data_IF_030342273787
#
_entry.id   IF_030342273787
#
_cell.length_a   1.000
_cell.length_b   1.000
_cell.length_c   1.000
_cell.angle_alpha   90.00
_cell.angle_beta   90.00
_cell.angle_gamma   90.00
#
_symmetry.space_group_name_H-M   'P 1'
#
loop_
_entity.id
_entity.type
_entity.pdbx_description
1 polymer ?
#
# COMPACT_ATOMS: atom_id res chain seq x y z
N UNK A 1 -15.99 -11.86 2.37
CA UNK A 1 -15.91 -10.84 3.45
C UNK A 1 -17.55 -10.76 3.73
N UNK A 2 -18.09 -10.54 5.16
CA UNK A 2 -19.72 -9.82 5.01
C UNK A 2 -19.98 -8.54 4.54
N UNK A 3 -20.82 -7.90 4.07
CA UNK A 3 -21.10 -6.53 3.68
C UNK A 3 -21.43 -5.80 4.82
N UNK A 4 -21.10 -4.83 4.59
CA UNK A 4 -20.82 -3.67 5.81
C UNK A 4 -22.37 -3.27 6.24
N UNK A 5 -22.86 -2.88 7.34
CA UNK A 5 -24.49 -2.30 7.66
C UNK A 5 -24.10 -0.92 6.99
N UNK A 6 -25.30 -0.29 6.85
CA UNK A 6 -25.57 1.24 6.27
C UNK A 6 -25.25 2.25 7.18
N UNK A 7 -25.48 1.76 8.30
CA UNK A 7 -25.13 2.66 9.36
C UNK A 7 -23.47 3.10 9.56
N UNK A 8 -22.84 1.88 8.98
CA UNK A 8 -21.16 2.33 9.05
C UNK A 8 -20.96 3.37 8.39
N UNK A 9 -21.68 3.77 6.99
CA UNK A 9 -21.41 4.63 5.90
C UNK A 9 -22.10 5.84 6.62
N UNK A 10 -22.44 6.42 7.76
CA UNK A 10 -22.65 7.55 8.18
C UNK A 10 -21.64 8.31 8.87
N UNK A 11 -22.02 9.59 8.73
CA UNK A 11 -21.31 10.25 9.70
C UNK A 11 -20.82 10.24 11.02
N UNK A 12 -19.74 10.13 11.50
CA UNK A 12 -19.37 9.82 12.66
C UNK A 12 -17.76 10.82 13.26
N UNK A 13 -18.39 10.97 14.69
CA UNK A 13 -17.74 11.89 15.54
C UNK A 13 -16.76 10.47 16.47
N UNK A 14 -15.65 10.74 16.73
CA UNK A 14 -14.57 9.12 17.41
C UNK A 14 -13.44 10.01 17.69
N UNK A 15 -13.18 9.94 18.80
CA UNK A 15 -12.36 10.58 19.18
C UNK A 15 -12.19 12.00 19.27
N UNK A 16 -12.94 12.62 19.18
CA UNK A 16 -12.84 14.00 19.03
C UNK A 16 -12.80 14.57 17.33
N UNK A 17 -12.41 13.18 16.83
CA UNK A 17 -12.31 13.77 15.31
C UNK A 17 -14.00 13.39 14.13
N UNK A 18 -14.08 14.38 13.04
CA UNK A 18 -15.40 14.13 12.38
C UNK A 18 -13.96 13.32 11.43
N UNK A 19 -15.55 12.08 10.86
CA UNK A 19 -15.11 11.18 10.20
C UNK A 19 -16.60 11.57 9.05
N UNK A 20 -15.72 11.73 7.88
CA UNK A 20 -17.39 11.85 7.31
C UNK A 20 -17.54 10.41 6.36
N UNK A 21 -18.70 10.28 6.24
CA UNK A 21 -18.99 8.56 5.39
C UNK A 21 -18.41 8.71 4.39
N UNK A 22 -17.90 9.94 3.97
CA UNK A 22 -16.90 9.59 2.31
C UNK A 22 -15.96 8.81 2.65
N UNK A 23 -15.10 8.97 3.32
CA UNK A 23 -14.00 8.30 4.24
C UNK A 23 -14.35 7.20 4.42
N UNK A 24 -15.38 6.63 5.54
CA UNK A 24 -15.67 4.89 5.82
C UNK A 24 -16.16 4.46 4.02
N UNK A 25 -16.64 5.20 3.10
CA UNK A 25 -16.38 4.28 2.13
C UNK A 25 -15.35 3.98 1.43
N UNK A 26 -14.37 5.17 1.66
CA UNK A 26 -12.89 4.88 0.98
C UNK A 26 -12.22 3.17 1.94
N UNK A 27 -12.30 3.49 3.34
CA UNK A 27 -12.36 2.05 4.09
C UNK A 27 -13.27 0.83 3.87
N UNK A 28 -14.36 1.27 3.37
CA UNK A 28 -14.70 -0.04 2.62
C UNK A 28 -14.55 -0.88 1.74
N UNK A 29 -14.31 0.00 0.68
CA UNK A 29 -13.86 -0.44 -0.83
C UNK A 29 -12.57 -0.73 -0.20
N UNK A 30 -12.08 -0.53 0.38
CA UNK A 30 -10.19 -1.05 0.53
C UNK A 30 -10.27 -2.20 1.15
N UNK A 31 -11.36 -2.22 2.11
CA UNK A 31 -11.25 -4.05 3.06
C UNK A 31 -12.13 -4.64 1.73
N UNK A 32 -13.03 -3.98 0.46
CA UNK A 32 -12.99 -5.37 -0.55
C UNK A 32 -11.68 -5.82 -1.61
N UNK A 33 -10.62 -4.50 -1.70
CA UNK A 33 -9.61 -5.09 -2.39
C UNK A 33 -8.94 -5.71 -1.42
N UNK A 34 -8.80 -5.49 -0.04
CA UNK A 34 -7.97 -6.46 0.66
C UNK A 34 -8.55 -7.63 1.08
N UNK A 35 -9.95 -8.08 0.99
CA UNK A 35 -10.12 -9.00 0.80
C UNK A 35 -10.06 -9.64 -0.56
N UNK A 36 -9.50 -8.95 -1.63
CA UNK A 36 -9.28 -9.93 -2.97
C UNK A 36 -7.92 -10.14 -2.48
N UNK A 37 -6.94 -9.25 -1.55
CA UNK A 37 -5.79 -10.00 -1.55
C UNK A 37 -5.59 -11.14 -0.57
N UNK A 38 -6.33 -11.34 0.28
CA UNK A 38 -6.40 -12.03 1.28
C UNK A 38 -7.20 -13.69 0.64
N UNK A 39 -7.61 -13.56 -0.52
CA UNK A 39 -8.43 -14.77 -0.97
C UNK A 39 -7.39 -15.46 -1.76
N UNK A 40 -6.48 -14.44 -2.29
CA UNK A 40 -5.50 -14.57 -2.90
C UNK A 40 -4.00 -15.50 -2.26
N UNK A 41 -3.91 -14.88 -1.14
CA UNK A 41 -2.86 -15.15 -0.41
C UNK A 41 -3.30 -16.61 0.18
N UNK A 42 -4.39 -16.46 0.94
CA UNK A 42 -5.35 -18.27 1.41
C UNK A 42 -4.98 -19.29 0.11
N UNK A 43 -5.13 -18.64 -1.08
CA UNK A 43 -5.46 -19.86 -1.87
C UNK A 43 -3.94 -20.73 -2.04
N UNK A 44 -2.71 -19.65 -2.11
CA UNK A 44 -1.82 -20.12 -2.39
C UNK A 44 -0.22 -20.35 -1.62
N UNK A 45 -0.89 -20.07 0.09
CA UNK A 45 0.03 -20.19 0.78
C UNK A 45 1.20 -18.99 1.26
N UNK A 46 0.24 -17.84 0.87
CA UNK A 46 1.42 -16.88 0.75
C UNK A 46 0.90 -16.17 1.88
N UNK A 47 1.87 -15.81 3.13
CA UNK A 47 1.55 -14.68 4.32
C UNK A 47 1.66 -13.06 3.86
N UNK A 48 0.91 -12.26 4.64
CA UNK A 48 1.11 -10.99 4.64
C UNK A 48 0.65 -10.49 5.91
N UNK A 49 0.37 -9.17 6.50
CA UNK A 49 0.41 -8.96 8.07
C UNK A 49 -0.45 -7.23 7.85
N UNK A 50 -0.74 -6.97 8.26
CA UNK A 50 -1.51 -5.51 8.72
C UNK A 50 -0.11 -4.93 8.99
N UNK A 51 -0.37 -3.90 8.39
CA UNK A 51 1.10 -2.98 8.80
C UNK A 51 0.63 -1.24 9.09
N UNK A 52 1.74 -0.81 9.53
CA UNK A 52 1.68 0.80 10.07
C UNK A 52 0.40 1.46 10.81
N UNK A 53 -0.14 2.37 10.16
CA UNK A 53 -1.46 2.68 10.99
C UNK A 53 -2.97 1.56 10.98
N UNK A 54 -2.62 0.98 9.80
CA UNK A 54 -3.85 -0.32 9.78
C UNK A 54 -4.02 -1.70 10.73
N UNK A 55 -2.43 -1.49 11.06
CA UNK A 55 -2.33 -2.66 12.50
C UNK A 55 -2.69 -1.95 13.68
N UNK A 56 -2.21 -0.76 13.77
CA UNK A 56 -2.40 0.04 15.39
C UNK A 56 -4.34 0.35 15.20
N UNK A 57 -4.87 0.63 14.21
CA UNK A 57 -6.25 0.96 14.30
C UNK A 57 -6.61 -0.51 14.28
N UNK A 58 -6.17 -1.62 13.45
CA UNK A 58 -6.57 -3.26 14.44
C UNK A 58 -7.03 -3.80 15.63
N UNK A 59 -5.75 -3.16 16.06
CA UNK A 59 -4.96 -3.90 17.04
C UNK A 59 -5.93 -2.83 18.40
N UNK A 60 -5.53 -1.76 18.86
CA UNK A 60 -6.30 -0.38 19.43
C UNK A 60 -7.85 -0.49 19.15
N UNK A 61 -8.42 -0.36 18.41
CA UNK A 61 -9.51 0.05 18.30
C UNK A 61 -10.78 -1.15 17.28
N UNK A 62 -10.20 -2.34 17.32
CA UNK A 62 -10.87 -2.84 16.08
C UNK A 62 -11.22 -2.18 14.80
N UNK A 63 -10.58 -0.87 14.06
CA UNK A 63 -11.22 -0.56 13.27
C UNK A 63 -10.13 0.47 12.51
N UNK A 64 -10.35 1.15 11.36
CA UNK A 64 -9.24 2.10 10.82
C UNK A 64 -9.38 3.45 11.88
N UNK A 65 -8.27 3.69 11.97
CA UNK A 65 -8.07 5.05 12.79
C UNK A 65 -9.16 6.34 12.27
N UNK A 66 -9.49 7.25 12.93
CA UNK A 66 -10.33 8.17 12.37
C UNK A 66 -10.04 9.06 11.38
N UNK A 67 -8.31 9.24 11.22
CA UNK A 67 -7.27 10.66 10.75
C UNK A 67 -7.17 9.60 9.07
N UNK A 68 -6.94 8.29 9.44
CA UNK A 68 -5.93 7.82 8.06
C UNK A 68 -7.27 7.64 6.95
N UNK A 69 -6.74 7.55 6.05
CA UNK A 69 -7.16 7.57 4.79
C UNK A 69 -6.74 6.39 3.46
N UNK A 70 -6.15 5.50 3.96
CA UNK A 70 -5.33 3.78 3.61
C UNK A 70 -5.45 2.84 4.37
N UNK A 71 -5.09 1.70 3.99
CA UNK A 71 -4.64 1.18 4.50
C UNK A 71 -3.65 -0.18 4.04
N UNK A 72 -2.78 -0.21 4.72
CA UNK A 72 -1.76 -1.05 4.72
C UNK A 72 -1.32 -2.47 4.83
N UNK A 73 -0.88 -3.48 4.37
CA UNK A 73 0.11 -4.71 4.20
C UNK A 73 1.44 -4.73 4.10
N UNK A 74 1.90 -5.35 4.45
CA UNK A 74 3.33 -6.01 4.45
C UNK A 74 3.46 -7.37 4.23
N UNK A 75 4.87 -7.83 3.65
CA UNK A 75 4.78 -9.19 3.37
C UNK A 75 6.42 -9.65 3.20
N UNK A 76 6.78 -10.72 3.67
CA UNK A 76 8.22 -10.82 3.36
C UNK A 76 8.79 -11.35 2.03
N UNK A 77 9.99 -10.95 1.98
CA UNK A 77 10.43 -10.35 0.41
C UNK A 77 10.11 -11.74 -0.32
N UNK A 78 10.38 -12.84 0.00
CA UNK A 78 9.33 -14.25 -0.93
C UNK A 78 8.43 -14.27 -1.04
N UNK A 79 7.48 -14.02 -0.10
CA UNK A 79 6.45 -13.86 0.28
C UNK A 79 5.57 -13.14 -1.14
N UNK A 80 6.31 -11.87 -0.88
CA UNK A 80 5.54 -11.06 -1.97
C UNK A 80 5.72 -11.45 -3.07
N UNK A 81 6.88 -12.09 -3.68
CA UNK A 81 7.61 -12.86 -5.12
C UNK A 81 6.17 -13.46 -5.37
N UNK A 82 6.15 -14.61 -4.19
CA UNK A 82 4.89 -15.70 -4.94
C UNK A 82 3.91 -14.70 -5.57
N UNK A 83 3.12 -13.77 -4.30
CA UNK A 83 2.18 -12.80 -4.85
C UNK A 83 2.12 -12.06 -5.95
N UNK A 84 3.27 -12.17 -6.25
CA UNK A 84 3.88 -11.18 -7.98
C UNK A 84 3.66 -12.23 -8.81
N UNK A 85 4.24 -13.12 -8.60
CA UNK A 85 3.29 -14.37 -9.65
C UNK A 85 2.20 -14.65 -9.84
N UNK A 86 1.53 -14.71 -8.95
CA UNK A 86 0.19 -15.01 -8.96
C UNK A 86 -1.06 -13.88 -9.10
N UNK A 87 -0.34 -12.64 -8.99
CA UNK A 87 -1.71 -11.85 -8.38
C UNK A 87 -2.46 -11.54 -9.69
N UNK A 88 -1.64 -11.21 -10.97
CA UNK A 88 -2.04 -11.05 -11.85
C UNK A 88 -3.20 -11.99 -12.98
N UNK A 89 -3.33 -13.26 -12.61
CA UNK A 89 -3.84 -14.28 -13.11
C UNK A 89 -5.08 -14.27 -12.51
N UNK A 90 -4.99 -13.88 -11.22
CA UNK A 90 -6.33 -14.25 -9.84
C UNK A 90 -6.80 -13.05 -9.70
N UNK A 91 -6.46 -11.71 -10.00
CA UNK A 91 -7.63 -10.44 -9.75
C UNK A 91 -8.96 -10.13 -10.22
N UNK A 92 -9.61 -10.01 -10.25
CA UNK A 92 -10.72 -9.20 -11.21
C UNK A 92 -10.36 -8.13 -12.12
N UNK A 93 -11.39 -7.86 -12.92
CA UNK A 93 -11.01 -7.28 -14.21
C UNK A 93 -10.43 -6.20 -13.77
N UNK A 94 -11.40 -5.43 -12.63
CA UNK A 94 -11.54 -4.21 -12.34
C UNK A 94 -10.44 -3.55 -11.56
N UNK A 95 -9.54 -4.78 -10.90
CA UNK A 95 -8.28 -4.50 -10.47
C UNK A 95 -6.72 -4.16 -10.87
N UNK A 96 -5.76 -4.00 -10.24
CA UNK A 96 -4.36 -4.13 -10.93
C UNK A 96 -3.78 -4.26 -9.96
N UNK A 97 -2.22 -4.86 -10.36
CA UNK A 97 -1.36 -4.79 -9.43
C UNK A 97 -0.27 -3.91 -9.69
N UNK A 98 0.18 -2.80 -9.09
CA UNK A 98 1.66 -1.98 -9.39
C UNK A 98 3.15 -2.14 -8.39
N UNK A 99 3.90 -2.49 -9.28
CA UNK A 99 5.34 -2.94 -8.29
C UNK A 99 6.07 -2.70 -9.28
N UNK A 100 7.53 -2.12 -8.96
CA UNK A 100 8.88 -2.40 -9.37
C UNK A 100 9.10 -3.67 -9.78
N UNK A 101 8.45 -4.66 -9.46
CA UNK A 101 8.74 -5.78 -10.36
C UNK A 101 7.93 -6.29 -11.75
N UNK A 102 7.05 -5.61 -11.41
CA UNK A 102 6.25 -5.93 -12.40
C UNK A 102 6.15 -4.77 -14.11
N UNK A 103 6.79 -3.73 -13.10
CA UNK A 103 7.10 -2.21 -14.35
C UNK A 103 8.35 -1.89 -13.63
N UNK A 104 9.01 -1.73 -14.34
CA UNK A 104 10.51 -1.21 -14.05
C UNK A 104 10.42 0.26 -14.29
N UNK A 105 9.43 0.72 -15.40
CA UNK A 105 9.32 2.31 -15.37
C UNK A 105 8.61 3.23 -14.60
N UNK A 106 8.12 2.19 -14.00
CA UNK A 106 6.90 2.93 -12.29
C UNK A 106 8.04 3.73 -11.67
N UNK A 107 7.77 4.87 -11.63
CA UNK A 107 8.42 5.72 -10.09
C UNK A 107 7.83 4.89 -8.67
N UNK A 108 6.59 4.44 -8.67
CA UNK A 108 6.17 4.06 -7.54
C UNK A 108 7.12 3.07 -6.56
N UNK A 109 7.61 3.40 -5.58
CA UNK A 109 8.34 2.56 -4.46
C UNK A 109 7.50 1.44 -3.80
N UNK A 110 6.30 1.93 -3.38
CA UNK A 110 5.38 1.10 -2.97
C UNK A 110 4.53 0.27 -4.05
N UNK A 111 4.69 -1.19 -3.45
CA UNK A 111 3.62 -1.75 -4.30
C UNK A 111 1.73 -1.35 -4.17
N UNK A 112 1.03 -1.95 -4.97
CA UNK A 112 -0.02 -1.76 -4.73
C UNK A 112 -1.53 -2.74 -5.48
N UNK A 113 -2.46 -2.95 -4.74
CA UNK A 113 -3.46 -3.68 -5.53
C UNK A 113 -4.76 -2.40 -5.55
N UNK A 114 -5.08 -2.39 -6.55
CA UNK A 114 -6.41 -1.17 -6.66
C UNK A 114 -6.93 -0.57 -8.15
N UNK A 115 -7.70 -0.31 -8.01
CA UNK A 115 -8.57 0.28 -9.43
C UNK A 115 -7.43 1.16 -10.18
N UNK A 116 -7.18 1.15 -11.48
CA UNK A 116 -6.60 2.00 -11.96
C UNK A 116 -7.10 3.47 -12.32
N UNK A 117 -8.63 3.20 -12.36
CA UNK A 117 -8.97 4.32 -13.15
C UNK A 117 -10.79 4.79 -11.43
N UNK A 118 -11.25 6.02 -12.23
CA UNK A 118 -12.35 5.80 -11.97
C UNK A 118 -13.09 5.01 -12.17
N UNK A 119 -14.10 4.34 -11.71
CA UNK A 119 -15.68 3.27 -12.11
C UNK A 119 -16.27 4.14 -12.10
N UNK A 120 -16.90 4.25 -13.12
CA UNK A 120 -18.37 4.70 -13.46
C UNK A 120 -19.46 3.38 -13.89
N UNK A 121 -18.71 2.19 -14.00
CA UNK A 121 -19.97 1.40 -13.99
C UNK A 121 -20.58 0.68 -12.60
N UNK A 122 -22.43 1.04 -13.00
CA UNK A 122 -22.99 0.53 -11.12
C UNK A 122 -22.34 -0.15 -10.50
N UNK A 123 -22.36 -1.80 -11.04
CA UNK A 123 -22.30 -2.89 -10.59
C UNK A 123 -20.43 -3.23 -9.76
N UNK A 124 -19.86 -1.92 -10.48
CA UNK A 124 -18.42 -1.88 -9.89
C UNK A 124 -18.50 -1.35 -8.74
N UNK A 125 -19.58 0.12 -9.03
CA UNK A 125 -19.80 1.31 -7.83
C UNK A 125 -20.68 0.21 -6.54
N UNK A 126 -21.53 -0.42 -7.34
CA UNK A 126 -21.89 -1.13 -6.06
C UNK A 126 -21.04 -1.97 -5.02
N UNK A 127 -20.11 -2.72 -5.27
CA UNK A 127 -19.25 -3.50 -5.10
C UNK A 127 -18.30 -2.98 -3.96
N UNK A 128 -17.59 -1.30 -4.86
CA UNK A 128 -17.20 -0.79 -3.62
C UNK A 128 -17.88 0.24 -2.87
N UNK A 129 -19.19 0.05 -2.54
CA UNK A 129 -19.91 0.98 -1.52
C UNK A 129 -19.92 2.77 -2.73
N UNK A 130 -20.09 2.63 -3.53
CA UNK A 130 -20.65 3.98 -4.20
C UNK A 130 -18.93 4.77 -3.73
N UNK A 131 -18.09 4.44 -3.58
CA UNK A 131 -16.98 5.05 -3.46
C UNK A 131 -16.05 5.29 -5.37
N UNK A 132 -16.23 6.59 -5.40
CA UNK A 132 -15.64 6.94 -7.17
C UNK A 132 -14.47 7.00 -7.48
N UNK A 133 -13.68 7.26 -6.25
CA UNK A 133 -12.23 7.25 -6.82
C UNK A 133 -11.48 6.11 -7.01
N UNK A 134 -10.30 6.16 -7.18
CA UNK A 134 -9.06 5.26 -7.31
C UNK A 134 -8.94 4.64 -5.83
N UNK A 135 -9.17 3.29 -5.87
CA UNK A 135 -9.40 2.49 -4.12
C UNK A 135 -8.08 1.10 -4.53
N UNK A 136 -7.09 1.59 -2.93
CA UNK A 136 -5.37 0.96 -2.73
C UNK A 136 -5.41 0.39 -1.77
N UNK A 137 -5.24 -0.52 -1.77
CA UNK A 137 -3.89 -0.67 -0.64
C UNK A 137 -2.77 -1.11 -0.89
N UNK A 138 -1.67 -0.54 -0.03
CA UNK A 138 -0.38 -0.69 0.07
C UNK A 138 -0.18 -1.71 0.24
N UNK A 139 0.71 -2.55 -0.32
CA UNK A 139 1.88 -3.72 -0.05
C UNK A 139 3.44 -3.66 0.06
N UNK A 140 4.13 -3.62 1.16
CA UNK A 140 4.94 -2.99 1.98
C UNK A 140 5.90 -4.11 1.60
N UNK A 141 7.11 -4.69 0.65
CA UNK A 141 7.58 -5.91 1.38
C UNK A 141 8.92 -5.90 1.87
N UNK A 142 9.07 -6.47 3.10
CA UNK A 142 10.14 -6.27 3.81
C UNK A 142 11.02 -7.24 3.58
N UNK A 143 12.36 -6.80 3.41
CA UNK A 143 13.67 -7.50 3.61
C UNK A 143 13.76 -8.03 4.71
N UNK A 144 14.74 -9.13 4.49
CA UNK A 144 15.40 -9.87 5.86
C UNK A 144 16.85 -9.17 6.03
N UNK A 145 16.84 -9.35 6.80
CA UNK A 145 18.43 -8.86 7.91
C UNK A 145 19.40 -10.07 7.38
N UNK A 146 20.65 -9.62 6.73
CA UNK A 146 21.39 -10.75 6.52
C UNK A 146 21.49 -11.57 7.49
N UNK A 147 21.80 -12.90 7.35
CA UNK A 147 21.64 -14.19 8.53
C UNK A 147 22.96 -14.06 9.21
N UNK A 148 24.14 -13.42 8.61
CA UNK A 148 25.95 -13.40 8.80
C UNK A 148 25.88 -11.86 9.02
N UNK A 149 26.48 -11.63 10.14
CA UNK A 149 26.61 -10.50 10.44
C UNK A 149 27.77 -9.55 9.44
N UNK A 150 28.98 -10.67 9.20
CA UNK A 150 29.58 -9.34 8.17
C UNK A 150 28.59 -9.41 6.48
N UNK A 151 27.93 -10.33 6.53
CA UNK A 151 27.21 -9.65 4.79
C UNK A 151 26.17 -8.69 5.57
N UNK A 152 25.73 -8.76 6.81
CA UNK A 152 25.12 -7.43 7.10
C UNK A 152 25.63 -6.36 7.00
N UNK A 153 26.81 -6.09 7.77
CA UNK A 153 27.67 -5.22 7.81
C UNK A 153 28.62 -4.92 6.28
N UNK A 154 28.34 -5.43 5.43
CA UNK A 154 28.57 -5.38 4.18
C UNK A 154 27.58 -4.63 3.54
N UNK A 155 26.00 -5.04 3.58
CA UNK A 155 24.72 -4.26 3.35
C UNK A 155 24.90 -2.85 3.40
N UNK A 156 25.31 -2.89 4.84
CA UNK A 156 25.11 -1.11 5.50
C UNK A 156 25.96 -0.49 4.66
N UNK A 157 27.06 -0.88 4.53
CA UNK A 157 28.13 -0.48 3.88
C UNK A 157 27.75 -0.18 2.43
N UNK A 158 27.06 -0.48 1.85
CA UNK A 158 26.92 -0.17 0.10
C UNK A 158 25.66 1.11 0.73
N UNK A 159 24.79 0.64 1.55
CA UNK A 159 23.78 1.89 1.75
C UNK A 159 24.58 3.06 2.23
N UNK A 160 25.20 3.29 3.45
CA UNK A 160 25.76 3.77 3.45
C UNK A 160 26.89 4.46 2.25
N UNK A 161 27.07 3.88 1.41
CA UNK A 161 28.20 4.58 0.46
C UNK A 161 27.13 5.30 -1.11
N UNK A 162 26.34 4.31 -0.85
CA UNK A 162 24.99 4.93 -1.79
C UNK A 162 24.10 6.41 -1.39
N UNK A 163 23.65 6.56 0.16
CA UNK A 163 23.61 7.87 0.54
C UNK A 163 24.35 8.88 0.25
N UNK A 164 26.60 8.63 0.81
CA UNK A 164 27.02 9.64 0.71
C UNK A 164 26.97 9.90 -0.88
N UNK A 165 26.84 9.17 -1.77
CA UNK A 165 26.98 9.58 -3.02
C UNK A 165 25.46 10.56 -3.63
N UNK A 166 24.22 10.00 -3.32
CA UNK A 166 23.17 11.47 -3.05
C UNK A 166 23.39 12.31 -2.49
N UNK A 167 23.95 12.52 -1.27
CA UNK A 167 24.38 14.00 -0.99
C UNK A 167 25.25 14.94 -1.38
N UNK A 168 26.34 14.09 -2.09
CA UNK A 168 27.25 14.67 -2.77
C UNK A 168 26.91 15.18 -4.38
N UNK A 169 25.77 14.36 -4.86
CA UNK A 169 24.69 14.81 -6.23
C UNK A 169 23.97 16.07 -6.48
N UNK A 170 23.60 16.25 -5.00
CA UNK A 170 22.62 16.82 -4.52
C UNK A 170 23.31 18.08 -4.32
N UNK A 171 24.26 18.16 -3.31
CA UNK A 171 25.35 19.61 -3.17
C UNK A 171 25.41 19.63 -4.70
N UNK A 172 26.30 19.06 -5.63
CA UNK A 172 26.76 19.92 -6.70
C UNK A 172 25.73 19.93 -7.67
N UNK A 173 24.14 19.67 -7.77
CA UNK A 173 23.17 20.33 -8.35
C UNK A 173 22.65 21.77 -7.55
N UNK A 174 22.90 21.84 -6.47
CA UNK A 174 22.35 23.19 -6.14
C UNK A 174 23.84 24.04 -6.23
N UNK A 175 24.67 24.07 -5.73
CA UNK A 175 26.13 24.90 -6.86
C UNK A 175 25.67 25.18 -7.86
N UNK A 176 25.32 23.75 -8.85
CA UNK A 176 25.21 24.70 -10.20
C UNK A 176 24.06 25.21 -10.20
N UNK A 177 22.69 25.46 -9.79
CA UNK A 177 22.21 26.33 -9.20
C UNK A 177 22.63 27.73 -9.04
N UNK A 178 23.28 27.79 -8.03
CA UNK A 178 23.68 29.28 -7.54
C UNK A 178 24.65 29.95 -8.89
N UNK A 179 25.16 28.93 -9.32
CA UNK A 179 25.86 30.08 -10.88
C UNK A 179 25.10 30.01 -11.64
N UNK A 180 24.03 29.39 -11.99
CA UNK A 180 23.63 29.82 -13.06
C UNK A 180 22.47 31.11 -12.96
N UNK A 181 22.31 31.01 -11.31
CA UNK A 181 21.33 32.70 -11.51
C UNK A 181 22.03 34.15 -10.90
N UNK A 182 23.50 33.79 -11.47
CA UNK A 182 24.28 35.18 -12.01
C UNK A 182 24.12 35.49 -12.66
#
# INVERSE_FOLDING_TARGET
MKRLKKEFFYDEIRDGFYIPGLIKRAWGAQLIVLSEIDRICKKYDIAYFLYGGTLLGAVRDGQCIPWDDDLDICMLRDDFFKFAEVVKKELPEELTFNSLVNNQDSAELVAAVGTAIVEIRPEIREKYYEFLYPVSVDIFPLDDLAKDPEDEEYRKDVLRLLFVMLIFIEQKKKIQRSLKKK
#
